data_IF_512972772926
#
_entry.id   IF_512972772926
#
_cell.length_a   1.000
_cell.length_b   1.000
_cell.length_c   1.000
_cell.angle_alpha   90.00
_cell.angle_beta   90.00
_cell.angle_gamma   90.00
#
_symmetry.space_group_name_H-M   'P 1'
#
loop_
_entity.id
_entity.type
_entity.pdbx_description
1 polymer ?
#
# COMPACT_ATOMS: atom_id res chain seq x y z
N UNK A 1 -24.64 1.77 0.85
CA UNK A 1 -23.31 2.04 1.89
C UNK A 1 -21.75 2.04 1.05
N UNK A 2 -21.42 3.17 0.83
CA UNK A 2 -20.19 3.57 0.35
C UNK A 2 -19.35 3.70 1.32
N UNK A 3 -18.28 3.00 1.30
CA UNK A 3 -17.03 2.91 2.16
C UNK A 3 -15.74 3.41 1.59
N UNK A 4 -15.24 4.56 1.58
CA UNK A 4 -14.33 5.39 1.13
C UNK A 4 -12.76 5.03 1.73
N UNK A 5 -11.77 5.69 0.96
CA UNK A 5 -10.58 4.70 0.96
C UNK A 5 -9.43 5.75 1.52
N UNK A 6 -9.72 6.19 2.64
CA UNK A 6 -9.16 7.05 3.30
C UNK A 6 -8.31 6.65 4.86
N UNK A 7 -7.79 5.28 4.46
CA UNK A 7 -6.91 4.63 5.33
C UNK A 7 -6.24 2.96 5.51
N UNK A 8 -6.45 2.38 3.89
CA UNK A 8 -6.10 1.08 3.85
C UNK A 8 -4.66 0.92 3.48
N UNK A 9 -4.54 1.56 2.75
CA UNK A 9 -3.11 1.25 1.99
C UNK A 9 -1.84 1.56 3.54
N UNK A 10 -2.24 2.89 4.16
CA UNK A 10 -1.39 2.84 5.65
C UNK A 10 -1.29 1.47 6.22
N UNK A 11 -2.92 1.26 6.83
CA UNK A 11 -2.70 0.27 7.71
C UNK A 11 -1.89 -1.04 7.44
N UNK A 12 -2.19 -1.27 5.50
CA UNK A 12 -1.97 -2.17 5.21
C UNK A 12 0.59 -1.87 5.21
N UNK A 13 0.13 -0.79 4.99
CA UNK A 13 2.01 -0.50 4.84
C UNK A 13 2.32 -0.50 6.72
N UNK A 14 1.30 -0.28 7.57
CA UNK A 14 1.88 -0.20 9.16
C UNK A 14 1.71 -1.53 9.58
N UNK A 15 0.69 -2.61 9.30
CA UNK A 15 0.94 -3.63 9.66
C UNK A 15 2.14 -4.58 9.02
N UNK A 16 2.53 -4.33 7.78
CA UNK A 16 3.51 -5.22 7.01
C UNK A 16 5.37 -4.86 7.63
N UNK A 17 4.95 -3.47 8.10
CA UNK A 17 6.63 -2.86 8.56
C UNK A 17 6.47 -3.13 10.19
N UNK A 18 5.51 -3.25 10.81
CA UNK A 18 5.67 -3.88 12.26
C UNK A 18 5.67 -5.96 12.20
N UNK A 19 5.30 -6.35 11.04
CA UNK A 19 5.42 -7.49 10.83
C UNK A 19 7.33 -7.94 10.61
N UNK A 20 7.97 -7.10 9.99
CA UNK A 20 9.17 -6.80 9.39
C UNK A 20 9.35 -6.24 10.69
N UNK A 21 9.79 -5.97 12.11
CA UNK A 21 9.86 -5.68 13.23
C UNK A 21 10.55 -4.25 13.34
N UNK A 22 9.70 -3.48 12.57
CA UNK A 22 10.25 -1.90 12.68
C UNK A 22 9.26 -1.38 13.86
N UNK A 23 9.65 -0.71 15.11
CA UNK A 23 9.49 -0.14 16.46
C UNK A 23 8.29 0.98 15.93
N UNK A 24 7.22 1.50 16.79
CA UNK A 24 6.54 2.40 16.64
C UNK A 24 6.99 3.99 16.31
N UNK A 25 7.89 3.82 17.20
CA UNK A 25 9.18 5.10 16.67
C UNK A 25 9.36 5.19 15.73
N UNK A 26 10.68 4.31 15.08
CA UNK A 26 10.51 4.45 13.94
C UNK A 26 9.82 4.13 12.60
N UNK A 27 8.28 4.17 12.72
CA UNK A 27 7.11 4.46 11.90
C UNK A 27 6.86 5.84 12.01
N UNK A 28 6.43 6.59 13.48
CA UNK A 28 6.36 7.46 13.85
C UNK A 28 7.14 8.66 13.07
N UNK A 29 8.51 8.26 13.11
CA UNK A 29 9.37 8.75 12.15
C UNK A 29 9.12 9.23 10.46
N UNK A 30 8.79 8.00 10.27
CA UNK A 30 8.29 8.05 8.61
C UNK A 30 6.40 8.79 8.97
N UNK A 31 6.04 9.22 9.63
CA UNK A 31 4.34 9.61 9.47
C UNK A 31 3.53 8.41 9.17
N UNK A 32 4.18 7.23 9.58
CA UNK A 32 3.54 5.50 9.27
C UNK A 32 2.58 5.53 10.50
N UNK A 33 1.19 6.41 10.70
CA UNK A 33 0.54 5.96 11.75
C UNK A 33 -0.56 4.47 11.97
N UNK A 34 -1.04 4.64 12.68
CA UNK A 34 -2.24 3.14 12.44
C UNK A 34 -3.60 3.97 12.55
N UNK A 35 -3.94 3.31 10.98
CA UNK A 35 -5.37 4.29 11.11
C UNK A 35 -6.52 4.32 11.93
N UNK A 36 -7.13 5.30 12.70
CA UNK A 36 -8.27 4.77 13.53
C UNK A 36 -8.95 4.39 13.28
N UNK A 37 -9.74 4.60 12.11
CA UNK A 37 -10.82 4.12 11.22
C UNK A 37 -10.31 3.18 10.08
N UNK A 38 -10.37 2.18 9.69
CA UNK A 38 -10.30 1.24 8.85
C UNK A 38 -11.76 1.24 7.77
N UNK A 39 -11.80 1.48 6.47
CA UNK A 39 -12.77 2.04 5.52
C UNK A 39 -13.15 0.58 4.86
N UNK A 40 -13.00 -0.83 5.35
CA UNK A 40 -13.25 -1.51 3.89
C UNK A 40 -13.56 -2.60 4.93
N UNK A 41 -14.34 -4.32 4.70
CA UNK A 41 -15.15 -5.16 5.01
C UNK A 41 -13.74 -6.23 5.64
N UNK A 42 -13.85 -6.22 7.04
CA UNK A 42 -12.32 -7.60 7.29
C UNK A 42 -12.31 -8.55 6.38
N UNK A 43 -13.12 -8.73 5.72
CA UNK A 43 -12.95 -10.22 4.57
C UNK A 43 -11.89 -9.44 3.44
N UNK A 44 -12.30 -8.25 2.77
CA UNK A 44 -11.34 -7.65 1.82
C UNK A 44 -10.05 -7.12 2.46
N UNK A 45 -9.65 -6.54 3.49
CA UNK A 45 -8.87 -6.51 4.64
C UNK A 45 -7.96 -7.92 4.66
N UNK A 46 -8.74 -8.81 5.05
CA UNK A 46 -8.02 -10.70 4.68
C UNK A 46 -7.38 -10.80 3.73
N UNK A 47 -8.34 -10.67 2.52
CA UNK A 47 -7.68 -10.84 1.02
C UNK A 47 -6.48 -10.09 0.63
N UNK A 48 -6.48 -8.58 0.90
CA UNK A 48 -5.74 -7.73 0.51
C UNK A 48 -4.37 -8.10 0.98
N UNK A 49 -4.30 -8.44 2.66
CA UNK A 49 -3.34 -8.69 3.24
C UNK A 49 -2.54 -10.03 3.03
N UNK A 50 -3.10 -11.30 2.61
CA UNK A 50 -2.70 -12.16 2.63
C UNK A 50 -2.26 -12.16 0.72
N UNK A 51 -2.68 -11.33 0.21
CA UNK A 51 -2.21 -10.96 -1.11
C UNK A 51 -0.62 -10.38 -0.88
N UNK A 52 -0.30 -9.42 0.06
CA UNK A 52 0.33 -8.87 0.21
C UNK A 52 1.74 -9.42 0.30
N UNK A 53 1.59 -10.20 1.61
CA UNK A 53 2.49 -11.38 2.07
C UNK A 53 2.78 -12.31 1.05
N UNK A 54 1.83 -12.80 -0.41
CA UNK A 54 2.67 -13.33 -1.56
C UNK A 54 3.56 -12.70 -2.30
N UNK A 55 3.50 -11.05 -2.14
CA UNK A 55 4.56 -10.33 -2.77
C UNK A 55 5.43 -9.75 -1.93
N UNK A 56 5.67 -10.24 -0.80
CA UNK A 56 6.59 -9.76 0.34
C UNK A 56 8.37 -9.42 -0.17
N UNK A 57 8.34 -10.00 -1.05
CA UNK A 57 9.65 -10.11 -1.88
C UNK A 57 9.97 -9.57 -2.10
N UNK A 58 9.65 -8.81 -3.20
CA UNK A 58 9.13 -7.43 -4.06
C UNK A 58 8.65 -6.51 -3.63
N UNK A 59 8.00 -6.08 -1.98
CA UNK A 59 7.92 -5.20 -1.53
C UNK A 59 8.98 -4.97 -0.55
N UNK A 60 10.07 -6.02 0.21
CA UNK A 60 11.41 -5.65 1.12
C UNK A 60 12.46 -5.35 -0.64
N UNK A 61 12.36 -5.61 -1.23
CA UNK A 61 13.40 -4.75 -2.69
C UNK A 61 13.28 -3.63 -2.50
N UNK A 62 11.44 -2.93 -2.56
CA UNK A 62 11.10 -1.64 -2.86
C UNK A 62 11.71 -0.54 -1.55
N UNK A 63 11.50 -1.29 -0.40
CA UNK A 63 12.05 -0.76 1.07
C UNK A 63 13.63 -0.46 1.21
N UNK A 64 14.47 -1.77 0.77
CA UNK A 64 15.75 -1.52 0.55
C UNK A 64 16.35 -1.01 -0.19
N UNK A 65 15.75 -1.10 -1.35
CA UNK A 65 17.08 -0.29 -2.56
C UNK A 65 16.62 1.54 -2.09
N UNK A 66 15.73 1.90 -1.84
CA UNK A 66 15.80 3.35 -2.28
C UNK A 66 15.79 3.90 -0.58
N UNK A 67 16.82 3.38 -0.18
CA UNK A 67 17.81 4.46 1.40
C UNK A 67 16.55 5.06 2.09
N UNK A 68 16.98 6.55 2.46
CA UNK A 68 15.70 7.35 3.58
C UNK A 68 14.32 7.47 2.80
N UNK A 69 14.08 6.84 1.48
CA UNK A 69 12.60 7.39 0.85
C UNK A 69 11.97 5.35 1.11
N UNK A 70 12.99 4.43 1.11
CA UNK A 70 12.04 3.34 1.06
C UNK A 70 10.94 3.12 1.66
N UNK A 71 10.47 3.37 3.08
CA UNK A 71 9.44 3.07 3.66
C UNK A 71 7.88 4.29 3.31
N UNK A 72 8.67 5.63 2.26
CA UNK A 72 7.38 6.08 1.84
C UNK A 72 7.48 5.43 0.11
N UNK A 73 8.02 5.15 -0.45
CA UNK A 73 7.84 4.31 -1.68
C UNK A 73 7.02 2.78 -1.08
N UNK A 74 7.14 2.67 -0.23
CA UNK A 74 6.43 1.44 0.23
C UNK A 74 4.82 1.72 0.19
N UNK A 75 5.04 2.81 1.29
CA UNK A 75 3.50 3.48 1.17
C UNK A 75 2.79 3.94 0.14
N UNK A 76 3.60 4.85 -0.98
CA UNK A 76 2.52 5.24 -2.02
C UNK A 76 2.52 3.32 -3.01
N UNK A 77 3.47 2.76 -3.17
CA UNK A 77 3.56 1.06 -3.94
C UNK A 77 2.12 0.65 -3.52
N UNK A 78 2.07 0.47 -1.95
CA UNK A 78 0.70 0.08 -1.30
C UNK A 78 -0.88 0.92 -1.77
N UNK A 79 -0.44 2.18 -1.46
CA UNK A 79 -1.52 3.24 -2.13
C UNK A 79 -1.87 3.23 -3.66
N UNK A 80 -0.84 2.49 -4.41
CA UNK A 80 -1.25 2.90 -5.96
C UNK A 80 -1.90 0.93 -6.05
N UNK A 81 -1.39 0.09 -5.33
CA UNK A 81 -1.82 -1.39 -5.27
C UNK A 81 -3.47 -1.40 -5.38
N UNK A 82 -3.83 -0.90 -3.93
CA UNK A 82 -5.00 -0.10 -3.26
C UNK A 82 -5.99 0.62 -4.39
N UNK A 83 -5.73 1.60 -5.23
CA UNK A 83 -5.69 2.14 -6.21
C UNK A 83 -6.58 1.19 -7.49
N UNK A 84 -5.64 0.68 -7.91
CA UNK A 84 -6.06 -0.20 -8.57
C UNK A 84 -6.87 -1.50 -8.67
N UNK A 85 -7.52 -1.64 -7.53
CA UNK A 85 -8.34 -2.50 -7.17
C UNK A 85 -9.57 -1.34 -6.56
N UNK A 86 -9.81 -0.64 -6.76
CA UNK A 86 -10.83 0.56 -6.48
C UNK A 86 -11.51 0.39 -7.78
N UNK A 87 -13.41 0.87 -7.89
CA UNK A 87 -13.82 0.75 -8.73
C UNK A 87 -13.77 2.11 -9.35
N UNK A 88 -14.44 3.00 -10.33
CA UNK A 88 -14.84 3.89 -10.95
C UNK A 88 -14.48 4.88 -10.15
N UNK A 89 -15.35 4.46 -8.93
CA UNK A 89 -16.38 5.65 -8.10
C UNK A 89 -14.85 5.92 -6.49
N UNK A 90 -13.74 4.87 -6.86
CA UNK A 90 -12.97 5.13 -5.59
C UNK A 90 -13.53 4.01 -4.78
N UNK A 91 -13.93 3.14 -4.65
CA UNK A 91 -14.49 2.36 -3.50
C UNK A 91 -13.70 1.19 -3.75
N UNK A 92 -13.06 0.51 -2.48
CA UNK A 92 -12.89 -0.67 -2.74
C UNK A 92 -14.48 -2.10 -2.92
N UNK A 93 -14.28 -2.93 -3.92
CA UNK A 93 -15.01 -3.46 -3.26
C UNK A 93 -15.40 -4.03 -2.05
N UNK A 94 -16.64 -4.87 -1.46
CA UNK A 94 -16.65 -5.33 -0.96
C UNK A 94 -16.29 -6.86 -0.20
N UNK A 95 -15.99 -6.98 -1.75
CA UNK A 95 -14.90 -8.49 -1.91
C UNK A 95 -14.37 -7.69 -2.81
N UNK A 96 -12.37 -8.27 -3.14
CA UNK A 96 -11.86 -7.99 -3.92
C UNK A 96 -11.80 -9.51 -5.23
N UNK A 97 -11.82 -9.36 -6.08
CA UNK A 97 -11.64 -10.74 -7.05
C UNK A 97 -10.23 -10.84 -7.53
N UNK A 98 -9.92 -12.14 -7.58
CA UNK A 98 -8.66 -12.95 -7.21
C UNK A 98 -7.91 -12.09 -8.52
N UNK A 99 -8.52 -12.16 -10.19
CA UNK A 99 -8.21 -11.68 -11.03
C UNK A 99 -8.04 -9.88 -10.71
N UNK A 100 -8.79 -9.10 -10.34
CA UNK A 100 -8.40 -7.98 -9.91
C UNK A 100 -6.99 -7.55 -9.35
N UNK A 101 -7.16 -8.15 -7.92
CA UNK A 101 -5.29 -8.20 -7.56
C UNK A 101 -4.04 -8.83 -8.00
N UNK A 102 -4.57 -9.77 -9.42
CA UNK A 102 -3.14 -9.80 -10.24
C UNK A 102 -2.88 -8.87 -10.77
N UNK A 103 -4.16 -8.87 -11.68
CA UNK A 103 -3.98 -6.90 -12.93
C UNK A 103 -3.54 -5.57 -11.56
N UNK A 104 -3.94 -6.07 -10.56
CA UNK A 104 -2.89 -4.40 -9.52
C UNK A 104 -2.10 -4.56 -9.41
N UNK A 105 -1.32 -6.37 -8.97
CA UNK A 105 0.21 -6.69 -8.52
C UNK A 105 0.62 -6.23 -10.43
N UNK A 106 0.44 -6.71 -11.34
CA UNK A 106 0.86 -6.82 -12.78
C UNK A 106 1.29 -5.04 -13.00
N UNK A 107 0.01 -4.14 -12.78
CA UNK A 107 0.03 -2.83 -13.20
C UNK A 107 1.77 -2.16 -11.87
N UNK A 108 1.34 -2.54 -10.48
CA UNK A 108 2.57 -1.90 -9.68
C UNK A 108 4.07 -2.72 -9.67
N UNK A 109 3.82 -4.01 -10.14
CA UNK A 109 5.01 -4.34 -10.71
C UNK A 109 5.95 -3.43 -11.74
N UNK A 110 5.17 -3.99 -13.11
CA UNK A 110 5.61 -3.06 -14.22
C UNK A 110 5.51 -2.02 -14.54
N UNK A 111 4.88 -0.88 -14.10
CA UNK A 111 4.93 0.73 -14.10
C UNK A 111 5.05 1.33 -12.92
N UNK A 112 4.53 1.08 -11.78
CA UNK A 112 5.45 1.95 -10.68
C UNK A 112 6.49 1.44 -9.51
N UNK A 113 6.81 0.50 -9.30
CA UNK A 113 7.96 -0.12 -8.82
C UNK A 113 9.17 0.28 -9.61
N UNK A 114 8.94 0.48 -11.43
CA UNK A 114 10.06 0.65 -12.27
C UNK A 114 10.08 2.48 -12.33
N UNK A 115 8.95 3.17 -11.72
CA UNK A 115 9.24 4.92 -11.67
C UNK A 115 9.34 5.00 -10.88
N UNK A 116 10.09 4.33 -9.33
CA UNK A 116 10.13 4.77 -8.47
C UNK A 116 11.89 5.51 -8.54
N UNK A 117 13.05 4.60 -9.17
CA UNK A 117 13.85 5.02 -9.65
C UNK A 117 14.09 6.43 -10.91
N UNK A 118 12.93 7.02 -11.05
CA UNK A 118 13.12 8.08 -12.14
C UNK A 118 13.08 9.62 -11.34
N UNK A 119 14.04 10.14 -11.71
CA UNK A 119 14.18 11.28 -11.15
C UNK A 119 12.97 12.06 -10.62
N UNK A 120 12.28 12.07 -11.76
CA UNK A 120 10.96 12.72 -12.06
C UNK A 120 9.71 12.35 -11.25
N UNK A 121 9.87 11.09 -10.55
CA UNK A 121 9.00 10.33 -9.73
C UNK A 121 9.27 11.11 -8.32
N UNK A 122 8.46 12.58 -8.52
CA UNK A 122 8.03 13.22 -7.57
C UNK A 122 6.32 12.69 -6.69
N UNK A 123 7.00 12.18 -5.58
CA UNK A 123 5.80 11.30 -4.67
C UNK A 123 5.04 12.27 -3.92
N UNK A 124 4.57 13.55 -4.40
CA UNK A 124 4.10 14.63 -3.97
C UNK A 124 2.76 13.77 -3.02
N UNK A 125 3.23 13.68 -1.55
CA UNK A 125 1.76 13.59 -0.74
C UNK A 125 1.41 14.95 -0.60
N UNK A 126 0.20 14.88 -0.89
CA UNK A 126 -0.76 16.17 -0.64
C UNK A 126 -0.22 16.80 0.72
N UNK A 127 -0.31 17.92 0.62
CA UNK A 127 -0.03 18.48 1.72
C UNK A 127 -1.64 19.03 2.04
N UNK A 128 -1.64 18.23 3.41
CA UNK A 128 -3.22 19.08 3.87
C UNK A 128 -2.62 19.92 5.00
#
# INVERSE_FOLDING_TARGET
MHVNYFGVHAELCHSLLSVWGYDEETLNQHHIYQPLITLSSPETKATLWRSILQHQEVLQVVLINNEDYGVKYLLYVLQEFCTACSDKVGCLYDDVEEGTLQAAWEHVEQHVIPSLGDEKCVITFGAV
#
